data_IF_328599277572
#
_entry.id   IF_328599277572
#
_cell.length_a   1.000
_cell.length_b   1.000
_cell.length_c   1.000
_cell.angle_alpha   90.00
_cell.angle_beta   90.00
_cell.angle_gamma   90.00
#
_symmetry.space_group_name_H-M   'P 1'
#
loop_
_entity.id
_entity.type
_entity.pdbx_description
1 polymer ?
#
# COMPACT_ATOMS: atom_id res chain seq x y z
N UNK A 1 14.53 16.30 0.65
CA UNK A 1 13.50 15.60 -0.21
C UNK A 1 14.06 15.00 -1.71
N UNK A 2 13.31 13.71 -1.49
CA UNK A 2 14.05 13.01 -3.09
C UNK A 2 12.70 12.69 -3.92
N UNK A 3 12.31 12.93 -5.07
CA UNK A 3 10.81 13.26 -5.85
C UNK A 3 11.15 12.07 -6.88
N UNK A 4 10.39 11.53 -7.23
CA UNK A 4 10.13 10.10 -7.86
C UNK A 4 8.79 10.24 -9.19
N UNK A 5 9.37 10.32 -10.07
CA UNK A 5 8.03 10.12 -10.96
C UNK A 5 7.58 9.11 -11.21
N UNK A 6 6.43 8.81 -11.48
CA UNK A 6 5.84 7.87 -12.13
C UNK A 6 6.21 6.42 -13.10
N UNK A 7 6.94 7.62 -13.73
CA UNK A 7 7.82 6.47 -14.97
C UNK A 7 8.96 6.24 -14.37
N UNK A 8 9.77 6.20 -13.47
CA UNK A 8 10.39 5.64 -12.91
C UNK A 8 10.30 4.22 -11.80
N UNK A 9 9.00 4.08 -11.31
CA UNK A 9 8.71 3.27 -10.97
C UNK A 9 8.50 1.53 -11.56
N UNK A 10 9.32 0.94 -11.22
CA UNK A 10 9.47 -0.84 -11.95
C UNK A 10 7.48 -0.66 -12.50
N UNK A 11 7.64 -1.46 -13.60
CA UNK A 11 6.63 -1.85 -13.93
C UNK A 11 6.60 -3.50 -14.29
N UNK A 12 5.50 -4.28 -13.86
CA UNK A 12 5.55 -6.08 -14.24
C UNK A 12 4.40 -5.97 -14.92
N UNK A 13 4.04 -5.85 -16.52
CA UNK A 13 3.36 -5.89 -17.48
C UNK A 13 2.36 -7.20 -17.11
N UNK A 14 1.22 -7.38 -17.69
CA UNK A 14 0.40 -8.57 -17.84
C UNK A 14 1.26 -9.81 -18.80
N UNK A 15 1.60 -11.38 -18.17
CA UNK A 15 2.12 -11.67 -18.49
C UNK A 15 3.20 -12.34 -18.09
N UNK A 16 3.98 -11.11 -17.35
CA UNK A 16 5.55 -11.54 -17.32
C UNK A 16 5.37 -12.42 -15.74
N UNK A 17 4.71 -12.76 -14.93
CA UNK A 17 4.40 -13.21 -13.83
C UNK A 17 4.01 -14.77 -14.03
N UNK A 18 3.30 -14.77 -15.58
CA UNK A 18 2.33 -16.22 -15.38
C UNK A 18 1.27 -16.03 -15.54
N UNK A 19 0.59 -14.69 -15.61
CA UNK A 19 -0.52 -14.22 -14.98
C UNK A 19 -1.74 -13.47 -16.35
N UNK A 20 -1.80 -13.48 -17.02
CA UNK A 20 -2.57 -13.15 -17.89
C UNK A 20 -3.53 -11.66 -17.57
N UNK A 21 -3.73 -11.16 -16.56
CA UNK A 21 -5.21 -10.60 -16.07
C UNK A 21 -4.14 -9.75 -14.99
N UNK A 22 -3.23 -9.55 -14.38
CA UNK A 22 -2.61 -8.18 -13.57
C UNK A 22 -1.26 -7.87 -13.79
N UNK A 23 -1.42 -7.01 -14.05
CA UNK A 23 -0.35 -6.06 -13.86
C UNK A 23 0.16 -5.09 -12.08
N UNK A 24 1.60 -4.64 -12.07
CA UNK A 24 1.55 -4.05 -11.40
C UNK A 24 2.66 -3.07 -11.36
N UNK A 25 2.66 -1.93 -10.46
CA UNK A 25 3.86 -0.59 -10.64
C UNK A 25 4.76 -0.92 -9.11
N UNK A 26 5.51 -1.12 -9.37
CA UNK A 26 6.67 -1.68 -7.84
C UNK A 26 7.02 0.26 -7.70
N UNK A 27 6.97 0.44 -6.19
CA UNK A 27 7.85 1.38 -5.74
C UNK A 27 8.91 1.35 -5.27
N UNK A 28 9.15 0.04 -5.03
CA UNK A 28 10.54 -0.74 -4.01
C UNK A 28 10.60 -1.70 -4.79
N UNK A 29 12.30 -2.57 -4.72
CA UNK A 29 12.54 -3.55 -5.86
C UNK A 29 11.81 -5.31 -4.49
N UNK A 30 10.99 -5.45 -5.75
CA UNK A 30 10.17 -6.38 -5.26
C UNK A 30 10.18 -7.44 -6.75
N UNK A 31 9.29 -8.81 -6.45
CA UNK A 31 9.59 -9.95 -7.59
C UNK A 31 9.41 -9.41 -8.96
N UNK A 32 10.62 -9.78 -10.00
CA UNK A 32 10.05 -9.20 -11.05
C UNK A 32 11.06 -7.83 -11.22
N UNK A 33 11.21 -7.10 -10.40
CA UNK A 33 11.83 -5.58 -10.36
C UNK A 33 12.64 -5.22 -9.30
N UNK A 34 13.73 -4.82 -9.58
CA UNK A 34 15.09 -4.74 -9.08
C UNK A 34 15.98 -3.09 -9.22
N UNK A 35 15.90 -2.37 -8.78
CA UNK A 35 16.46 -0.94 -8.44
C UNK A 35 17.15 -0.52 -6.88
N UNK A 36 18.72 -1.28 -6.93
CA UNK A 36 19.07 -0.42 -5.64
C UNK A 36 19.27 0.69 -5.00
N UNK A 37 18.61 1.54 -5.81
CA UNK A 37 17.94 2.94 -5.53
C UNK A 37 17.34 3.00 -4.64
N UNK A 38 15.70 2.32 -4.58
CA UNK A 38 14.82 1.81 -4.22
C UNK A 38 14.48 0.74 -3.67
N UNK A 39 15.23 0.24 -3.05
CA UNK A 39 14.87 -1.40 -2.12
C UNK A 39 14.09 -1.59 -0.72
N UNK A 40 14.05 -0.34 -0.26
CA UNK A 40 13.05 -0.63 0.31
C UNK A 40 12.88 1.45 0.88
N UNK A 41 12.17 1.99 2.14
CA UNK A 41 11.79 2.94 2.70
C UNK A 41 11.35 2.42 4.24
N UNK A 42 12.74 3.14 5.06
CA UNK A 42 12.28 2.67 6.32
C UNK A 42 11.98 1.36 7.07
N UNK A 43 10.73 0.94 7.17
CA UNK A 43 10.19 -0.52 7.64
C UNK A 43 9.35 -1.23 6.27
N UNK A 44 8.83 0.22 5.32
CA UNK A 44 8.38 -0.17 4.04
C UNK A 44 9.23 -1.34 2.88
N UNK A 45 8.87 -2.21 3.21
CA UNK A 45 9.50 -3.40 2.41
C UNK A 45 9.19 -2.88 0.65
N UNK A 46 7.94 -3.43 0.47
CA UNK A 46 6.98 -2.85 -0.73
C UNK A 46 6.13 -1.63 -0.73
N UNK A 47 5.59 -1.40 -2.00
CA UNK A 47 4.48 -0.39 -1.79
C UNK A 47 4.22 -1.17 -3.82
N UNK A 48 3.49 -2.13 -4.20
CA UNK A 48 2.85 -2.42 -5.10
C UNK A 48 1.78 -1.88 -5.50
N UNK A 49 1.17 -1.33 -6.70
CA UNK A 49 -0.10 -0.27 -7.16
C UNK A 49 -0.31 -1.61 -8.24
N UNK A 50 -1.30 -2.36 -7.53
CA UNK A 50 -1.52 -3.57 -8.41
C UNK A 50 -2.49 -3.26 -9.15
N UNK A 51 -3.26 -4.34 -10.32
CA UNK A 51 -4.36 -3.65 -11.00
C UNK A 51 -4.72 -5.08 -11.94
N UNK A 52 -6.31 -5.51 -11.33
CA UNK A 52 -6.49 -7.14 -11.68
C UNK A 52 -7.94 -7.48 -12.55
N UNK A 53 -7.54 -7.75 -13.59
CA UNK A 53 -8.81 -7.85 -14.25
C UNK A 53 -9.80 -8.64 -13.98
N UNK A 54 -10.88 -9.23 -13.66
CA UNK A 54 -11.50 -10.21 -13.63
C UNK A 54 -11.28 -11.23 -13.62
N UNK A 55 -11.62 -12.03 -12.34
CA UNK A 55 -11.43 -13.56 -12.55
C UNK A 55 -9.77 -13.56 -11.73
N UNK A 56 -9.16 -13.02 -12.03
CA UNK A 56 -7.48 -12.81 -11.27
C UNK A 56 -7.62 -13.09 -9.77
N UNK A 57 -7.06 -14.55 -9.63
CA UNK A 57 -7.19 -15.21 -7.97
C UNK A 57 -5.74 -15.25 -8.11
N UNK A 58 -4.97 -14.99 -7.01
CA UNK A 58 -3.54 -15.68 -6.41
C UNK A 58 -3.82 -16.78 -6.16
N UNK A 59 -2.63 -17.97 -6.51
CA UNK A 59 -2.10 -19.23 -5.95
C UNK A 59 -2.25 -19.36 -4.23
N UNK A 60 -2.46 -20.26 -3.25
CA UNK A 60 -2.65 -19.95 -2.06
C UNK A 60 -1.29 -20.14 -1.27
N UNK A 61 -1.03 -18.90 -0.69
CA UNK A 61 0.87 -18.99 -0.04
C UNK A 61 0.68 -17.94 1.37
N UNK A 62 1.69 -18.29 1.82
CA UNK A 62 1.89 -18.51 3.36
C UNK A 62 3.02 -16.93 2.95
N UNK A 63 2.72 -16.01 4.16
CA UNK A 63 3.33 -15.08 4.86
C UNK A 63 3.72 -15.14 6.36
N UNK A 64 4.85 -14.85 6.60
CA UNK A 64 5.10 -15.04 8.30
C UNK A 64 6.28 -13.35 8.63
N UNK A 65 5.91 -13.14 9.85
CA UNK A 65 6.60 -12.28 10.81
C UNK A 65 6.42 -11.02 9.75
N UNK A 66 5.48 -10.38 8.95
CA UNK A 66 5.22 -8.77 8.90
C UNK A 66 3.83 -8.65 8.51
N UNK A 67 3.47 -7.54 8.23
CA UNK A 67 2.38 -6.62 8.29
C UNK A 67 1.91 -6.57 6.77
N UNK A 68 0.88 -6.94 6.37
CA UNK A 68 0.60 -6.66 4.91
C UNK A 68 -1.07 -5.70 4.96
N UNK A 69 -0.89 -4.37 4.21
CA UNK A 69 -1.65 -4.03 3.97
C UNK A 69 -2.53 -3.92 2.53
N UNK A 70 -3.45 -4.51 1.93
CA UNK A 70 -4.34 -3.98 0.89
C UNK A 70 -5.19 -2.76 1.14
N UNK A 71 -4.78 -1.86 0.42
CA UNK A 71 -5.68 -0.31 0.27
C UNK A 71 -6.45 -0.46 -0.86
N UNK A 72 -7.82 -0.42 -1.39
CA UNK A 72 -8.45 -0.20 -2.20
C UNK A 72 -8.86 0.99 -2.86
N UNK A 73 -8.12 1.04 -4.21
CA UNK A 73 -8.16 2.54 -4.80
C UNK A 73 -9.65 2.16 -5.28
N UNK A 74 -9.72 1.36 -6.56
CA UNK A 74 -10.47 0.92 -7.12
C UNK A 74 -11.83 -0.20 -6.92
N UNK A 75 -12.90 -0.24 -7.32
CA UNK A 75 -13.28 -1.62 -7.03
C UNK A 75 -13.13 -2.26 -6.10
N UNK A 76 -13.07 -4.04 -5.99
CA UNK A 76 -13.25 -4.57 -4.80
C UNK A 76 -11.75 -5.78 -4.88
N UNK A 77 -11.68 -6.04 -3.56
CA UNK A 77 -10.67 -7.00 -3.35
C UNK A 77 -11.17 -8.27 -2.62
N UNK A 78 -11.21 -9.64 -3.38
CA UNK A 78 -11.23 -10.63 -2.32
C UNK A 78 -10.43 -10.74 -1.81
N UNK A 79 -10.46 -11.47 -0.50
CA UNK A 79 -9.44 -12.63 0.46
C UNK A 79 -10.08 -13.69 1.23
N UNK A 80 -9.26 -14.61 0.99
CA UNK A 80 -9.60 -15.70 1.97
C UNK A 80 -8.57 -16.24 2.32
N UNK A 81 -8.47 -16.87 4.11
CA UNK A 81 -7.37 -17.19 4.49
C UNK A 81 -7.74 -18.32 5.16
N UNK A 82 -6.23 -18.72 5.90
CA UNK A 82 -5.93 -20.09 6.74
C UNK A 82 -6.62 -19.94 8.57
N UNK A 83 -7.33 -18.36 8.81
CA UNK A 83 -8.02 -18.60 9.84
C UNK A 83 -9.11 -18.46 9.54
N UNK A 84 -9.70 -18.53 8.48
CA UNK A 84 -11.18 -18.87 8.43
C UNK A 84 -11.63 -17.19 8.14
N UNK A 85 -11.28 -16.20 7.31
CA UNK A 85 -12.06 -15.23 6.99
C UNK A 85 -12.07 -15.73 5.37
N UNK A 86 -12.70 -14.84 4.94
CA UNK A 86 -13.29 -15.05 3.07
C UNK A 86 -14.35 -13.59 3.27
N UNK A 87 -13.91 -12.23 2.95
CA UNK A 87 -14.26 -11.41 3.02
C UNK A 87 -13.62 -10.34 1.17
N UNK A 88 -14.80 -9.27 1.11
CA UNK A 88 -14.48 -8.32 0.67
C UNK A 88 -14.15 -6.81 0.75
N UNK A 89 -12.67 -6.49 0.55
CA UNK A 89 -12.61 -5.09 0.79
C UNK A 89 -13.36 -4.38 -0.71
N UNK A 90 -13.98 -3.19 -0.09
CA UNK A 90 -14.64 -1.98 -1.17
C UNK A 90 -13.36 -0.82 -1.19
N UNK A 91 -13.90 -0.16 -2.48
CA UNK A 91 -13.44 1.09 -2.25
C UNK A 91 -12.99 1.43 -0.98
N UNK A 92 -11.87 2.04 -0.38
CA UNK A 92 -11.50 2.96 0.56
C UNK A 92 -10.80 2.03 1.75
N UNK A 93 -11.76 1.00 1.46
CA UNK A 93 -11.03 0.13 2.71
C UNK A 93 -10.23 -0.55 2.80
N UNK A 94 -9.30 -0.81 3.77
CA UNK A 94 -8.12 -1.17 4.15
C UNK A 94 -8.14 -3.23 4.84
N UNK A 95 -7.72 -4.09 3.94
CA UNK A 95 -7.64 -5.26 4.46
C UNK A 95 -5.95 -5.04 5.05
N UNK A 96 -5.95 -5.41 6.53
CA UNK A 96 -4.88 -5.49 7.22
C UNK A 96 -4.45 -6.63 7.61
N UNK A 97 -3.19 -7.18 6.96
CA UNK A 97 -3.16 -8.80 7.73
C UNK A 97 -1.67 -8.50 8.38
N UNK A 98 -2.16 -9.01 9.78
CA UNK A 98 -0.66 -9.22 10.59
C UNK A 98 -0.52 -11.05 10.49
N UNK A 99 0.49 -10.93 9.91
CA UNK A 99 1.07 -12.18 9.41
C UNK A 99 1.71 -13.37 11.03
N UNK A 100 1.98 -12.76 11.53
CA UNK A 100 2.83 -13.47 13.00
C UNK A 100 3.91 -14.81 12.59
N UNK A 101 2.80 -15.87 12.88
CA UNK A 101 4.00 -16.59 13.07
C UNK A 101 3.57 -17.47 12.14
N UNK A 102 2.91 -17.04 11.19
CA UNK A 102 2.00 -17.49 9.63
C UNK A 102 0.91 -17.46 9.54
N UNK A 103 0.45 -16.27 8.19
CA UNK A 103 -1.16 -16.97 7.87
C UNK A 103 -0.91 -17.36 6.31
N UNK A 104 -1.89 -18.16 5.67
CA UNK A 104 -1.61 -18.55 4.21
C UNK A 104 -2.81 -18.06 3.87
N UNK A 105 -2.62 -17.11 2.58
CA UNK A 105 -4.04 -16.58 1.94
C UNK A 105 -3.75 -16.75 0.29
N UNK A 106 -5.05 -16.33 -0.34
CA UNK A 106 -5.11 -16.22 -1.54
C UNK A 106 -6.08 -14.60 -1.58
N UNK A 107 -5.78 -14.14 -2.69
CA UNK A 107 -6.67 -12.45 -2.67
C UNK A 107 -6.91 -12.46 -4.25
N UNK A 108 -7.87 -11.14 -4.51
CA UNK A 108 -7.86 -10.99 -6.37
C UNK A 108 -9.30 -10.67 -6.16
N UNK A 109 -9.53 -10.42 -7.65
CA UNK A 109 -10.46 -9.41 -8.28
C UNK A 109 -12.12 -10.89 -8.40
N UNK A 110 -12.86 -11.03 -8.04
CA UNK A 110 -13.74 -11.80 -7.69
C UNK A 110 -15.26 -11.01 -8.76
N UNK A 111 -15.20 -9.83 -9.00
CA UNK A 111 -15.80 -8.87 -9.73
C UNK A 111 -16.02 -9.20 -11.05
N UNK A 112 -16.86 -8.22 -11.51
CA UNK A 112 -17.27 -8.31 -12.93
C UNK A 112 -16.06 -7.11 -13.67
N UNK A 113 -15.73 -5.95 -12.81
CA UNK A 113 -15.19 -5.32 -13.10
C UNK A 113 -13.72 -5.16 -12.67
N UNK A 114 -12.96 -4.50 -13.50
CA UNK A 114 -11.17 -4.51 -12.75
C UNK A 114 -11.42 -3.44 -12.15
N UNK A 115 -10.36 -4.24 -10.50
CA UNK A 115 -9.80 -3.31 -9.56
C UNK A 115 -8.57 -3.02 -9.69
N UNK A 116 -8.50 -1.72 -8.55
CA UNK A 116 -7.26 -1.21 -8.35
C UNK A 116 -6.91 -1.31 -6.74
N UNK A 117 -5.59 -1.90 -6.11
CA UNK A 117 -5.11 -1.55 -4.97
C UNK A 117 -3.84 -1.63 -4.46
N UNK A 118 -3.58 -0.87 -3.60
CA UNK A 118 -1.81 -1.12 -3.37
C UNK A 118 -2.12 -1.54 -2.15
N UNK A 119 -1.06 -2.35 -2.73
CA UNK A 119 -0.41 -4.32 -1.50
C UNK A 119 0.83 -3.21 -0.96
N UNK A 120 1.02 -3.05 0.72
CA UNK A 120 1.93 -2.62 1.39
C UNK A 120 2.92 -3.53 2.04
N UNK A 121 4.04 -3.58 1.91
CA UNK A 121 4.53 -4.93 3.15
C UNK A 121 5.47 -3.81 4.11
N UNK A 122 4.85 -4.15 5.84
CA UNK A 122 5.88 -3.43 6.55
C UNK A 122 6.62 -4.23 7.42
N UNK A 123 8.08 -4.63 7.79
CA UNK A 123 8.51 -5.35 8.27
C UNK A 123 9.00 -4.52 9.52
N UNK A 124 8.80 -5.59 10.97
CA UNK A 124 8.71 -4.97 11.76
C UNK A 124 9.99 -4.80 12.59
N UNK A 125 10.71 -3.96 13.37
CA UNK A 125 12.23 -3.70 13.53
C UNK A 125 12.53 -4.95 13.97
N UNK A 126 11.85 -5.93 14.66
CA UNK A 126 11.81 -7.21 15.72
C UNK A 126 10.98 -8.16 15.64
N UNK A 127 10.94 -9.20 15.25
CA UNK A 127 9.93 -10.10 15.38
C UNK A 127 9.77 -10.91 16.73
N UNK A 128 8.53 -10.83 16.92
CA UNK A 128 7.67 -11.24 18.05
C UNK A 128 7.51 -12.66 18.17
N UNK A 129 8.27 -13.41 19.68
CA UNK A 129 8.17 -14.86 19.22
C UNK A 129 6.88 -15.36 19.68
N UNK A 130 5.70 -14.30 20.08
CA UNK A 130 4.10 -15.17 20.29
C UNK A 130 4.03 -13.95 19.37
N UNK A 131 3.70 -13.31 18.61
CA UNK A 131 3.20 -12.73 17.60
C UNK A 131 1.97 -13.96 16.83
N UNK A 132 0.64 -13.36 17.27
CA UNK A 132 -0.33 -13.92 16.85
C UNK A 132 -0.58 -13.61 15.46
N UNK A 133 -1.28 -14.39 14.33
CA UNK A 133 -1.86 -14.04 13.36
C UNK A 133 -3.11 -13.65 13.60
N UNK A 134 -3.21 -12.37 12.60
CA UNK A 134 -4.65 -11.89 12.61
C UNK A 134 -4.85 -10.88 11.15
N UNK A 135 -6.77 -10.73 10.83
CA UNK A 135 -6.76 -10.21 9.64
C UNK A 135 -7.88 -9.15 10.29
N UNK A 136 -8.08 -8.10 9.89
CA UNK A 136 -8.47 -6.66 10.51
C UNK A 136 -8.89 -6.43 8.73
N UNK A 137 -10.56 -6.09 8.82
CA UNK A 137 -10.96 -5.36 7.80
C UNK A 137 -11.34 -3.60 8.29
N UNK A 138 -10.53 -2.55 7.85
CA UNK A 138 -10.68 -1.13 8.27
C UNK A 138 -11.61 -0.16 7.36
N UNK A 139 -13.05 -0.07 8.05
CA UNK A 139 -13.75 0.82 7.21
C UNK A 139 -13.08 2.00 6.49
N UNK A 140 -13.76 2.33 5.70
CA UNK A 140 -13.46 3.78 4.78
C UNK A 140 -13.64 4.55 5.68
N UNK A 141 -12.70 5.99 5.92
CA UNK A 141 -12.62 6.96 6.59
C UNK A 141 -13.13 8.16 6.02
N UNK A 142 -13.67 9.13 6.18
CA UNK A 142 -14.00 10.15 5.36
C UNK A 142 -12.85 10.87 4.97
N UNK A 143 -12.67 11.70 3.85
CA UNK A 143 -11.15 12.67 3.93
C UNK A 143 -9.62 12.07 3.92
N UNK A 144 -9.08 12.48 4.06
CA UNK A 144 -7.42 12.03 4.90
C UNK A 144 -7.15 11.78 5.86
N UNK A 145 -7.19 10.63 6.33
CA UNK A 145 -7.19 10.17 7.79
C UNK A 145 -6.49 9.05 8.07
N UNK A 146 -5.97 8.94 9.13
CA UNK A 146 -5.10 8.11 9.78
C UNK A 146 -5.36 6.66 9.83
N UNK A 147 -5.07 5.50 9.42
CA UNK A 147 -5.93 4.57 9.61
C UNK A 147 -5.05 3.90 11.61
N UNK A 148 -6.52 3.56 11.76
CA UNK A 148 -6.15 2.83 13.17
C UNK A 148 -5.39 1.08 13.19
N UNK A 149 -4.21 1.49 13.03
CA UNK A 149 -3.24 0.23 12.64
C UNK A 149 -2.19 -0.16 14.39
N UNK A 150 -2.18 -0.94 14.82
CA UNK A 150 -1.49 -1.30 15.85
C UNK A 150 -0.36 -2.52 15.09
N UNK A 151 0.39 -1.73 14.16
CA UNK A 151 1.63 -2.61 13.76
C UNK A 151 2.58 -2.97 15.01
N UNK A 152 2.90 -4.28 14.50
CA UNK A 152 4.07 -5.03 15.59
C UNK A 152 5.49 -4.44 15.52
N UNK A 153 6.08 -3.72 16.85
CA UNK A 153 7.16 -3.11 16.83
C UNK A 153 7.64 -2.51 15.47
N UNK A 154 6.97 -1.36 15.10
CA UNK A 154 6.89 -0.77 14.05
C UNK A 154 6.24 0.93 14.61
N UNK A 155 7.13 1.72 14.48
CA UNK A 155 6.95 3.16 14.90
C UNK A 155 6.60 3.69 13.52
N UNK A 156 5.17 3.48 13.19
CA UNK A 156 4.56 3.89 11.30
C UNK A 156 3.46 4.56 11.85
N UNK A 157 2.97 5.62 11.08
CA UNK A 157 1.79 5.82 11.49
C UNK A 157 1.43 6.00 9.47
N UNK A 158 0.23 5.68 8.79
CA UNK A 158 -0.28 5.63 8.01
C UNK A 158 -1.39 6.26 7.60
N UNK A 159 -1.35 7.30 6.67
CA UNK A 159 -2.69 8.05 6.30
C UNK A 159 -3.01 7.69 5.14
N UNK A 160 -4.44 7.93 4.90
CA UNK A 160 -5.02 7.57 3.67
C UNK A 160 -6.26 8.23 3.07
N UNK A 161 -6.37 8.45 2.01
CA UNK A 161 -7.61 9.14 1.24
C UNK A 161 -7.57 10.32 0.51
N UNK A 162 -8.55 11.05 0.83
CA UNK A 162 -8.69 12.49 -0.53
C UNK A 162 -8.18 13.48 0.58
N UNK A 163 -7.04 14.43 0.27
CA UNK A 163 -6.62 15.40 1.25
C UNK A 163 -7.79 16.77 0.35
N UNK A 164 -7.87 17.54 0.92
CA UNK A 164 -8.77 18.35 0.59
C UNK A 164 -8.22 20.00 1.69
N UNK A 165 -7.36 20.69 1.07
CA UNK A 165 -6.84 21.58 2.36
C UNK A 165 -5.21 21.16 2.52
N UNK A 166 -4.88 22.07 3.47
CA UNK A 166 -2.99 21.81 3.68
C UNK A 166 -3.18 21.05 4.94
N UNK A 167 -2.19 20.24 4.74
CA UNK A 167 -1.63 19.30 5.73
C UNK A 167 -0.49 19.07 6.26
N UNK A 168 -0.14 19.19 7.83
CA UNK A 168 1.61 19.55 8.22
C UNK A 168 1.94 18.32 7.82
N UNK A 169 3.28 17.84 7.57
CA UNK A 169 3.52 16.50 7.74
C UNK A 169 5.20 16.70 8.31
N UNK A 170 5.44 15.93 9.48
CA UNK A 170 6.47 15.95 10.10
C UNK A 170 7.71 15.24 8.88
N UNK A 171 9.50 15.27 9.18
CA UNK A 171 10.16 15.19 8.58
C UNK A 171 10.05 12.95 8.79
N UNK A 172 10.93 12.51 8.56
CA UNK A 172 10.85 11.26 7.70
C UNK A 172 9.53 10.69 7.20
N UNK A 173 8.98 11.29 6.52
CA UNK A 173 7.58 11.04 5.54
C UNK A 173 7.67 10.43 4.18
N UNK A 174 7.20 9.24 3.76
CA UNK A 174 6.99 9.27 2.37
C UNK A 174 5.43 9.51 1.72
N UNK A 175 5.50 10.33 0.63
CA UNK A 175 3.87 10.49 0.26
C UNK A 175 3.83 9.91 -1.12
N UNK A 176 2.73 9.07 -1.38
CA UNK A 176 2.57 8.34 -2.69
C UNK A 176 1.10 9.03 -3.29
N UNK A 177 1.53 9.71 -4.62
CA UNK A 177 -0.18 10.20 -5.17
C UNK A 177 -0.97 9.04 -5.90
N UNK A 178 -1.91 8.98 -5.13
CA UNK A 178 -3.09 7.95 -6.50
C UNK A 178 -3.37 8.40 -7.19
N UNK A 179 -4.20 9.15 -7.40
CA UNK A 179 -5.45 10.43 -8.04
C UNK A 179 -5.24 11.81 -7.89
N UNK A 180 -5.20 12.71 -8.82
CA UNK A 180 -5.31 13.90 -9.02
C UNK A 180 -3.67 14.36 -8.61
N UNK A 181 -4.19 15.50 -8.35
CA UNK A 181 -2.20 16.10 -7.55
C UNK A 181 -2.72 16.97 -6.22
N UNK A 182 -1.13 17.00 -5.80
CA UNK A 182 -1.20 17.91 -4.57
C UNK A 182 0.60 18.31 -4.84
N UNK A 183 0.20 19.53 -3.57
CA UNK A 183 1.77 20.34 -4.06
C UNK A 183 2.36 19.94 -2.43
N UNK A 184 4.09 20.05 -2.76
CA UNK A 184 4.69 19.63 -1.60
C UNK A 184 5.73 20.46 -1.75
N UNK A 185 6.73 20.71 -0.95
CA UNK A 185 7.52 21.49 -0.85
C UNK A 185 8.40 22.00 -1.89
N UNK A 186 7.45 22.79 -3.11
CA UNK A 186 7.95 22.93 -4.20
C UNK A 186 7.86 21.78 -5.39
N UNK A 187 7.22 20.67 -5.20
CA UNK A 187 7.47 19.79 -6.03
C UNK A 187 5.23 20.02 -6.53
N UNK A 188 4.97 19.44 -7.30
CA UNK A 188 3.66 19.00 -7.28
C UNK A 188 3.56 17.45 -8.18
N UNK A 189 3.14 16.91 -7.49
CA UNK A 189 2.89 15.08 -7.64
C UNK A 189 1.52 15.16 -8.41
N UNK A 190 1.62 14.27 -9.15
CA UNK A 190 0.06 13.44 -10.02
C UNK A 190 0.49 12.25 -9.94
N UNK A 191 -0.49 11.55 -10.55
CA UNK A 191 -0.88 9.88 -9.86
C UNK A 191 0.52 9.29 -10.55
N UNK A 192 0.44 8.27 -9.38
CA UNK A 192 1.89 7.50 -9.26
C UNK A 192 3.26 7.98 -8.97
N UNK A 193 3.41 9.85 -8.58
CA UNK A 193 4.66 10.10 -8.37
C UNK A 193 4.75 10.14 -6.82
N UNK A 194 6.04 10.36 -6.10
CA UNK A 194 6.52 10.08 -4.73
C UNK A 194 7.07 11.31 -4.08
N UNK A 195 6.98 11.27 -3.15
CA UNK A 195 8.14 12.33 -2.50
C UNK A 195 8.59 11.21 -0.77
N UNK A 196 10.04 11.61 -0.98
CA UNK A 196 10.82 10.94 0.16
C UNK A 196 10.87 12.73 1.10
N UNK A 197 10.09 12.49 2.07
CA UNK A 197 10.07 14.02 2.78
C UNK A 197 11.01 13.98 4.13
N UNK A 198 12.36 14.65 4.16
CA UNK A 198 13.29 14.66 4.77
C UNK A 198 13.29 15.90 6.36
N UNK A 199 12.17 16.79 5.55
CA UNK A 199 12.01 17.98 6.70
C UNK A 199 10.75 18.63 6.58
N UNK A 200 10.27 19.21 7.75
CA UNK A 200 8.90 19.23 8.03
C UNK A 200 8.14 20.05 6.64
N UNK A 201 7.08 20.29 6.21
CA UNK A 201 6.69 20.61 5.33
C UNK A 201 5.30 20.74 5.77
N UNK A 202 4.37 21.49 4.17
CA UNK A 202 2.99 21.36 3.93
C UNK A 202 2.28 20.48 2.75
N UNK A 203 1.54 19.49 2.94
CA UNK A 203 0.79 19.10 1.36
C UNK A 203 -0.40 20.25 1.27
N UNK A 204 -0.18 20.34 -0.33
CA UNK A 204 -1.85 21.17 -0.26
C UNK A 204 -2.09 20.28 -1.48
N UNK A 205 -3.97 20.64 -1.27
CA UNK A 205 -4.68 19.42 -2.24
C UNK A 205 -6.02 19.65 -2.41
N UNK A 206 -6.22 20.27 -3.62
CA UNK A 206 -7.75 20.36 -4.07
C UNK A 206 -8.41 19.04 -4.32
N UNK A 207 -8.82 17.70 -3.12
CA UNK A 207 -8.96 16.15 -3.55
C UNK A 207 -8.38 15.70 -3.67
N UNK A 208 -6.88 15.69 -3.83
CA UNK A 208 -5.71 14.70 -4.74
C UNK A 208 -5.90 13.32 -3.58
N UNK A 209 -6.22 12.39 -3.85
CA UNK A 209 -6.16 11.77 -3.29
C UNK A 209 -4.94 10.43 -2.97
N UNK A 210 -4.31 10.09 -2.15
CA UNK A 210 -2.77 9.82 -1.44
C UNK A 210 -3.06 8.91 -0.40
N UNK A 211 -1.70 8.61 -0.02
CA UNK A 211 -1.22 7.67 1.24
C UNK A 211 0.00 8.51 1.80
N UNK A 212 0.00 8.35 2.89
CA UNK A 212 1.47 9.64 3.32
C UNK A 212 1.73 7.90 4.67
N UNK A 213 3.28 7.56 4.68
CA UNK A 213 3.52 7.07 5.73
C UNK A 213 4.52 8.05 6.39
N UNK A 214 4.39 7.95 7.87
CA UNK A 214 5.13 8.29 8.84
C UNK A 214 5.97 8.10 9.90
N UNK A 215 7.56 7.84 9.79
CA UNK A 215 8.09 7.34 10.98
C UNK A 215 7.70 8.33 11.78
N UNK A 216 7.53 7.69 13.52
CA UNK A 216 7.00 8.65 14.97
C UNK A 216 8.64 7.90 15.85
#
# INVERSE_FOLDING_TARGET
MKFRSNSERGYIPHNRLGEDNFESYRSFSFEGYQDPKYDCWGPIRTINDDRAQPGFITSYHEHVGLDILSYVVQGQVHHKDSLGNELQAQEGQVQWMSCGTGISHTEGNTSDEPNRYLQVWIMPNKIAPAWTPNYTLIPREPGFAKLPLELQNTELEIWAGNLNGEYAVKSWSYLLQLEGSSQCAGYTLSEGDSLEITSPCDIVSEGGHCLLFSII
#
